data_IF_308580402220
#
_entry.id   IF_308580402220
#
_cell.length_a   1.000
_cell.length_b   1.000
_cell.length_c   1.000
_cell.angle_alpha   90.00
_cell.angle_beta   90.00
_cell.angle_gamma   90.00
#
_symmetry.space_group_name_H-M   'P 1'
#
loop_
_entity.id
_entity.type
_entity.pdbx_description
1 polymer ?
#
# COMPACT_ATOMS: atom_id res chain seq x y z
N UNK A 1 -6.21 18.18 -12.79
CA UNK A 1 -6.46 17.53 -11.31
C UNK A 1 -5.22 17.48 -11.11
N UNK A 2 -4.58 17.75 -9.82
CA UNK A 2 -3.84 16.63 -9.35
C UNK A 2 -4.07 15.49 -8.79
N UNK A 3 -3.12 14.43 -8.79
CA UNK A 3 -3.57 13.26 -8.04
C UNK A 3 -2.84 13.58 -6.27
N UNK A 4 -3.68 12.86 -5.33
CA UNK A 4 -2.95 13.17 -4.09
C UNK A 4 -1.51 11.89 -4.40
N UNK A 5 -0.89 12.86 -2.58
CA UNK A 5 0.50 12.40 -2.65
C UNK A 5 0.55 11.47 -1.27
N UNK A 6 1.26 10.37 -1.64
CA UNK A 6 1.67 9.79 -0.25
C UNK A 6 2.55 10.75 0.71
N UNK A 7 1.60 11.28 2.06
CA UNK A 7 2.14 11.79 3.57
C UNK A 7 1.54 12.82 2.67
N UNK A 8 0.57 13.49 2.32
CA UNK A 8 0.06 14.36 2.02
C UNK A 8 0.67 15.58 1.01
N UNK A 9 0.64 17.00 1.07
CA UNK A 9 1.10 17.85 0.33
C UNK A 9 2.67 18.36 0.67
N UNK A 10 2.80 18.23 1.81
CA UNK A 10 3.84 18.53 2.60
C UNK A 10 5.18 17.41 2.68
N UNK A 11 6.23 17.41 2.88
CA UNK A 11 6.81 16.24 2.81
C UNK A 11 7.13 16.43 4.61
N UNK A 12 7.00 14.87 4.98
CA UNK A 12 6.93 15.03 7.11
C UNK A 12 8.58 15.07 6.99
N UNK A 13 8.58 16.65 7.81
CA UNK A 13 9.71 16.71 8.45
C UNK A 13 10.88 16.03 9.40
N UNK A 14 11.57 15.94 8.86
CA UNK A 14 12.81 15.22 9.28
C UNK A 14 14.21 15.94 9.53
N UNK A 15 15.11 15.98 10.19
CA UNK A 15 16.29 16.81 9.97
C UNK A 15 17.05 16.46 9.53
N UNK A 16 18.37 16.35 8.86
CA UNK A 16 19.12 15.74 8.14
C UNK A 16 20.12 14.91 8.79
N UNK A 17 20.49 15.26 10.27
CA UNK A 17 21.37 14.73 11.27
C UNK A 17 20.39 13.32 11.92
N UNK A 18 18.93 13.13 12.03
CA UNK A 18 18.07 12.54 12.52
C UNK A 18 18.55 11.17 12.64
N UNK A 19 19.50 10.38 12.28
CA UNK A 19 19.68 9.17 12.32
C UNK A 19 21.44 8.94 12.85
N UNK A 20 21.78 10.56 12.92
CA UNK A 20 23.10 10.64 13.99
C UNK A 20 23.07 10.69 14.92
N UNK A 21 22.36 11.83 15.37
CA UNK A 21 22.31 12.12 16.83
C UNK A 21 22.22 11.45 18.17
N UNK A 22 22.58 11.97 19.45
CA UNK A 22 22.54 10.83 20.38
C UNK A 22 21.76 10.26 20.78
N UNK A 23 20.44 11.16 21.02
CA UNK A 23 19.14 10.31 21.13
C UNK A 23 18.70 9.35 20.26
N UNK A 24 18.32 9.49 19.34
CA UNK A 24 18.62 7.94 18.47
C UNK A 24 19.30 7.05 18.70
N UNK A 25 20.66 7.60 18.44
CA UNK A 25 21.87 6.59 18.62
C UNK A 25 21.86 5.33 19.43
N UNK A 26 21.63 6.38 20.75
CA UNK A 26 21.71 5.31 21.91
C UNK A 26 20.34 4.63 21.93
N UNK A 27 19.24 5.37 21.46
CA UNK A 27 17.73 4.29 21.63
C UNK A 27 17.40 3.27 20.64
N UNK A 28 17.97 3.72 19.56
CA UNK A 28 17.74 2.55 18.73
C UNK A 28 18.58 1.16 18.54
N UNK A 29 17.86 0.44 18.73
CA UNK A 29 18.34 -1.37 18.30
C UNK A 29 17.81 -2.15 17.54
N UNK A 30 18.70 -2.50 16.67
CA UNK A 30 18.59 -3.12 15.22
C UNK A 30 18.07 -4.40 16.14
N UNK A 31 16.43 -4.23 15.17
CA UNK A 31 15.37 -5.40 15.08
C UNK A 31 15.41 -6.14 13.56
N UNK A 32 14.40 -6.42 13.31
CA UNK A 32 13.89 -7.18 12.17
C UNK A 32 13.77 -6.18 11.17
N UNK A 33 13.93 -7.37 10.19
CA UNK A 33 14.33 -7.12 8.79
C UNK A 33 12.70 -6.79 7.94
N UNK A 34 12.35 -5.97 7.87
CA UNK A 34 11.07 -5.83 6.44
C UNK A 34 11.41 -5.08 5.35
N UNK A 35 10.49 -5.22 4.57
CA UNK A 35 10.70 -4.87 3.17
C UNK A 35 9.34 -4.35 2.89
N UNK A 36 9.42 -2.43 2.35
CA UNK A 36 8.47 -2.37 1.87
C UNK A 36 8.77 -2.27 0.26
N UNK A 37 7.32 -2.70 -0.30
CA UNK A 37 7.43 -3.27 -1.76
C UNK A 37 5.89 -2.29 -2.43
N UNK A 38 6.36 -2.42 -3.81
CA UNK A 38 5.15 -1.72 -4.77
C UNK A 38 5.23 -2.61 -5.82
N UNK A 39 3.77 -3.26 -6.31
CA UNK A 39 3.27 -4.25 -6.95
C UNK A 39 2.39 -3.79 -8.02
N UNK A 40 2.14 -4.05 -9.47
CA UNK A 40 0.85 -3.82 -10.47
C UNK A 40 1.06 -5.36 -10.68
N UNK A 41 -0.53 -5.47 -11.44
CA UNK A 41 -0.75 -6.38 -12.29
C UNK A 41 -1.69 -6.06 -13.53
N UNK A 42 -1.92 -6.86 -14.18
CA UNK A 42 -2.76 -6.73 -15.86
C UNK A 42 -1.72 -6.37 -16.65
N UNK A 43 -0.70 -6.44 -16.90
CA UNK A 43 0.24 -6.51 -18.02
C UNK A 43 -0.06 -7.87 -18.67
N UNK A 44 -0.69 -8.16 -20.04
CA UNK A 44 -0.37 -8.91 -20.39
C UNK A 44 -0.03 -8.95 -21.92
N UNK A 45 1.25 -9.34 -22.18
CA UNK A 45 1.54 -9.21 -23.35
C UNK A 45 1.10 -10.08 -25.07
N UNK A 46 0.05 -10.59 -24.58
CA UNK A 46 -0.53 -11.64 -25.27
C UNK A 46 -1.79 -11.51 -26.10
N UNK A 47 -2.10 -10.21 -25.00
CA UNK A 47 -3.44 -9.41 -25.12
C UNK A 47 -3.03 -8.40 -24.57
N UNK A 48 -2.95 -7.39 -25.42
CA UNK A 48 -2.03 -5.97 -25.29
C UNK A 48 -3.35 -5.12 -24.84
N UNK A 49 -4.22 -4.79 -25.49
CA UNK A 49 -5.39 -4.19 -26.56
C UNK A 49 -6.48 -4.33 -25.04
N UNK A 50 -6.47 -5.59 -24.33
CA UNK A 50 -6.85 -5.34 -23.00
C UNK A 50 -6.60 -5.33 -21.91
N UNK A 51 -6.46 -3.61 -21.36
CA UNK A 51 -6.03 -3.75 -19.95
C UNK A 51 -6.82 -3.68 -19.39
N UNK A 52 -6.39 -5.40 -17.73
CA UNK A 52 -7.07 -5.85 -17.11
C UNK A 52 -6.43 -5.39 -15.78
N UNK A 53 -6.46 -5.98 -14.53
CA UNK A 53 -5.99 -6.36 -13.27
C UNK A 53 -6.15 -4.51 -12.41
N UNK A 54 -5.24 -4.00 -12.04
CA UNK A 54 -5.15 -2.71 -11.66
C UNK A 54 -4.34 -1.64 -12.92
N UNK A 55 -3.82 -2.73 -13.25
CA UNK A 55 -3.65 -1.49 -14.52
C UNK A 55 -4.58 -1.19 -15.43
N UNK A 56 -5.72 -2.05 -15.88
CA UNK A 56 -6.98 -1.70 -16.44
C UNK A 56 -7.33 -0.51 -15.23
N UNK A 57 -7.99 0.00 -14.18
CA UNK A 57 -8.16 0.26 -13.41
C UNK A 57 -7.76 2.02 -13.54
N UNK A 58 -6.20 1.92 -13.26
CA UNK A 58 -5.29 3.03 -13.66
C UNK A 58 -5.50 3.66 -14.58
N UNK A 59 -5.47 2.99 -15.72
CA UNK A 59 -5.86 3.54 -17.24
C UNK A 59 -7.35 4.14 -17.36
N UNK A 60 -8.47 3.61 -16.94
CA UNK A 60 -9.78 3.87 -17.13
C UNK A 60 -9.99 5.48 -15.92
N UNK A 61 -8.90 5.27 -14.42
CA UNK A 61 -9.02 6.71 -14.02
C UNK A 61 -8.12 7.93 -14.67
N UNK A 62 -7.11 7.46 -15.28
CA UNK A 62 -6.38 8.29 -15.89
C UNK A 62 -5.10 8.44 -15.01
N UNK A 63 -4.92 7.36 -13.95
CA UNK A 63 -4.08 7.72 -12.93
C UNK A 63 -2.92 7.19 -13.00
N UNK A 64 -2.12 7.01 -12.28
CA UNK A 64 -0.88 5.92 -11.55
C UNK A 64 -1.08 5.06 -10.50
N UNK A 65 -1.52 4.14 -10.71
CA UNK A 65 -2.11 3.23 -9.13
C UNK A 65 -1.48 1.93 -8.87
N UNK A 66 -0.92 1.89 -7.61
CA UNK A 66 0.14 0.59 -7.10
C UNK A 66 -0.29 -0.07 -5.85
N UNK A 67 -0.37 -0.92 -5.43
CA UNK A 67 -0.15 -1.56 -4.70
C UNK A 67 1.46 -1.26 -3.84
N UNK A 68 1.11 -0.53 -2.79
CA UNK A 68 2.38 -0.57 -1.92
C UNK A 68 1.96 -1.00 -0.39
N UNK A 69 3.03 -1.98 0.11
CA UNK A 69 2.73 -2.75 1.42
C UNK A 69 4.17 -3.64 1.94
N UNK A 70 3.92 -3.89 2.99
CA UNK A 70 5.04 -4.28 3.63
C UNK A 70 4.91 -5.71 3.98
N UNK A 71 6.11 -6.51 3.46
CA UNK A 71 6.85 -7.80 4.07
C UNK A 71 7.58 -8.35 4.63
N UNK A 72 7.79 -9.28 5.57
CA UNK A 72 9.25 -9.48 6.31
C UNK A 72 9.13 -10.64 5.73
N UNK A 73 9.00 -11.58 4.58
CA UNK A 73 9.45 -12.83 3.87
C UNK A 73 10.60 -12.84 3.19
N UNK A 74 11.51 -13.14 3.22
CA UNK A 74 12.57 -14.28 2.88
C UNK A 74 12.77 -13.94 1.37
N UNK A 75 11.92 -14.36 0.59
CA UNK A 75 11.51 -14.44 -0.95
C UNK A 75 10.54 -13.90 -0.82
N UNK A 76 10.68 -12.30 -1.49
CA UNK A 76 9.34 -11.41 -2.13
C UNK A 76 8.31 -12.04 -3.15
N UNK A 77 9.01 -13.03 -3.67
CA UNK A 77 8.28 -14.11 -4.75
C UNK A 77 6.91 -14.78 -4.25
N UNK A 78 7.43 -15.32 -3.05
CA UNK A 78 6.34 -15.89 -2.32
C UNK A 78 5.06 -14.79 -1.80
N UNK A 79 5.12 -13.26 -1.48
CA UNK A 79 4.44 -12.54 -1.32
C UNK A 79 3.33 -12.17 -2.50
N UNK A 80 4.18 -12.17 -3.82
CA UNK A 80 3.27 -12.18 -5.28
C UNK A 80 2.24 -13.63 -4.99
N UNK A 81 2.80 -15.07 -5.45
CA UNK A 81 2.10 -15.99 -5.26
C UNK A 81 1.03 -15.57 -4.23
N UNK A 82 0.60 -15.39 -3.21
CA UNK A 82 -0.37 -14.76 -2.27
C UNK A 82 -1.35 -13.77 -3.12
N UNK A 83 -0.43 -13.33 -3.04
CA UNK A 83 -1.72 -11.78 -4.29
C UNK A 83 -2.38 -12.45 -5.31
N UNK A 84 -1.43 -13.42 -5.88
CA UNK A 84 -2.27 -13.87 -7.21
C UNK A 84 -3.26 -14.76 -7.08
N UNK A 85 -3.01 -15.82 -5.84
CA UNK A 85 -3.96 -16.55 -5.24
C UNK A 85 -4.66 -16.42 -4.75
N UNK A 86 -4.92 -14.75 -4.35
CA UNK A 86 -6.00 -14.25 -3.07
C UNK A 86 -6.93 -13.43 -4.17
N UNK A 87 -6.06 -13.32 -5.57
CA UNK A 87 -6.69 -12.00 -6.75
C UNK A 87 -6.80 -10.74 -6.30
N UNK A 88 -5.90 -10.16 -4.96
CA UNK A 88 -6.31 -9.44 -4.54
C UNK A 88 -6.55 -8.07 -5.35
N UNK A 89 -7.43 -7.85 -4.22
CA UNK A 89 -8.48 -6.68 -5.24
C UNK A 89 -9.10 -6.42 -6.25
N UNK A 90 -9.49 -7.56 -6.52
CA UNK A 90 -10.45 -8.09 -7.71
C UNK A 90 -11.75 -7.76 -7.85
N UNK A 91 -12.12 -8.13 -6.37
CA UNK A 91 -13.52 -7.42 -6.12
C UNK A 91 -14.06 -6.07 -6.34
N UNK A 92 -15.18 -5.92 -6.60
CA UNK A 92 -15.85 -4.59 -7.00
C UNK A 92 -17.54 -4.66 -6.74
N UNK A 93 -18.52 -3.95 -7.16
CA UNK A 93 -19.93 -3.65 -7.23
C UNK A 93 -20.24 -3.62 -8.07
N UNK A 94 -21.18 -4.12 -8.96
CA UNK A 94 -21.80 -4.01 -10.45
C UNK A 94 -22.54 -2.74 -10.28
N UNK A 95 -22.93 -2.02 -11.76
CA UNK A 95 -23.77 -1.39 -11.04
C UNK A 95 -25.31 -1.29 -10.56
N UNK A 96 -25.99 -2.50 -10.51
CA UNK A 96 -26.70 -3.47 -9.94
C UNK A 96 -26.74 -4.12 -8.58
N UNK A 97 -25.33 -3.23 -8.12
CA UNK A 97 -25.43 -3.61 -6.50
C UNK A 97 -24.74 -5.45 -6.27
N UNK A 98 -24.20 -5.58 -7.17
CA UNK A 98 -23.97 -7.42 -6.54
C UNK A 98 -22.35 -7.12 -6.67
N UNK A 99 -21.55 -8.17 -5.93
CA UNK A 99 -20.01 -8.40 -5.88
C UNK A 99 -19.97 -9.10 -6.74
N UNK A 100 -18.69 -8.64 -7.95
CA UNK A 100 -18.32 -9.06 -9.03
C UNK A 100 -16.85 -8.95 -8.87
N UNK A 101 -15.99 -10.03 -9.75
CA UNK A 101 -14.83 -10.27 -9.75
C UNK A 101 -14.22 -9.51 -11.19
N UNK A 102 -13.19 -8.71 -11.12
CA UNK A 102 -12.37 -8.07 -12.48
C UNK A 102 -10.98 -9.74 -12.81
N UNK A 103 -10.98 -9.46 -14.10
CA UNK A 103 -10.03 -10.32 -14.32
C UNK A 103 -8.64 -9.54 -14.44
N UNK A 104 -7.85 -10.54 -14.40
CA UNK A 104 -6.04 -9.54 -14.88
C UNK A 104 -5.52 -9.32 -12.77
N UNK A 105 -6.21 -10.20 -11.98
CA UNK A 105 -5.52 -9.90 -10.82
C UNK A 105 -4.48 -10.70 -10.13
N UNK A 106 -4.52 -11.60 -10.83
CA UNK A 106 -3.69 -12.73 -10.56
C UNK A 106 -2.39 -12.98 -11.14
N UNK A 107 -1.76 -12.06 -12.10
CA UNK A 107 -0.37 -12.13 -12.50
C UNK A 107 0.24 -10.48 -12.00
N UNK A 108 0.24 -10.27 -10.91
CA UNK A 108 1.35 -9.37 -9.84
C UNK A 108 2.37 -9.85 -9.82
N UNK A 109 3.48 -8.33 -10.25
CA UNK A 109 4.62 -8.44 -10.11
C UNK A 109 5.03 -7.41 -9.69
N UNK A 110 6.60 -7.59 -9.23
CA UNK A 110 6.95 -5.94 -8.72
C UNK A 110 7.57 -5.02 -9.75
N UNK A 111 7.37 -3.68 -9.26
CA UNK A 111 7.53 -2.62 -9.70
C UNK A 111 8.88 -2.23 -8.70
N UNK A 112 10.05 -1.74 -9.89
CA UNK A 112 11.24 -0.89 -8.97
C UNK A 112 10.77 0.23 -8.17
N UNK A 113 10.92 0.56 -7.23
CA UNK A 113 10.69 1.83 -6.29
C UNK A 113 12.28 2.71 -6.81
N UNK A 114 12.15 3.85 -7.53
CA UNK A 114 13.56 4.99 -8.14
C UNK A 114 13.30 5.91 -7.33
N UNK A 115 13.54 5.98 -6.40
CA UNK A 115 13.65 7.58 -5.66
C UNK A 115 15.05 8.24 -6.56
N UNK A 116 14.91 9.94 -6.23
CA UNK A 116 15.95 10.72 -7.11
C UNK A 116 16.54 10.70 -6.09
N UNK A 117 16.39 10.78 -4.31
CA UNK A 117 17.28 10.96 -3.41
C UNK A 117 17.88 9.56 -3.21
N UNK A 118 18.43 9.96 -1.79
CA UNK A 118 19.10 9.11 -1.00
C UNK A 118 18.57 8.89 0.41
N UNK A 119 18.25 7.80 1.03
CA UNK A 119 18.03 7.66 3.00
C UNK A 119 19.25 8.59 3.58
N UNK A 120 18.27 9.36 4.10
CA UNK A 120 19.19 10.29 5.55
C UNK A 120 20.70 9.36 5.86
N UNK A 121 21.84 9.92 6.15
CA UNK A 121 22.43 9.63 6.45
C UNK A 121 23.18 8.56 7.88
N UNK A 122 22.88 7.05 7.80
CA UNK A 122 22.34 6.12 8.76
C UNK A 122 21.32 5.58 8.87
N UNK A 123 20.33 6.02 8.23
CA UNK A 123 19.11 5.80 7.90
C UNK A 123 18.69 4.06 8.42
N UNK A 124 18.16 3.69 9.02
CA UNK A 124 17.56 2.26 8.88
C UNK A 124 16.90 1.87 7.65
N UNK A 125 16.58 2.78 7.15
CA UNK A 125 16.14 2.76 5.65
C UNK A 125 16.77 2.33 4.33
N UNK A 126 17.22 1.53 3.81
CA UNK A 126 18.15 1.08 2.53
C UNK A 126 17.20 0.77 1.22
N UNK A 127 17.63 1.69 0.00
CA UNK A 127 17.50 0.75 -1.48
C UNK A 127 17.63 -0.61 -1.65
N UNK A 128 16.65 -1.10 -2.09
CA UNK A 128 17.66 -2.61 -2.49
C UNK A 128 16.79 -2.86 -4.17
N UNK A 129 17.00 -3.71 -4.67
CA UNK A 129 16.26 -4.04 -5.72
C UNK A 129 14.43 -4.45 -5.99
N UNK A 130 14.11 -3.65 -6.33
CA UNK A 130 12.70 -3.43 -6.78
C UNK A 130 11.84 -3.14 -4.91
N UNK A 131 13.05 -3.25 -4.02
CA UNK A 131 12.16 -2.65 -2.60
C UNK A 131 13.00 -1.51 -2.10
N UNK A 132 12.22 -1.31 -0.39
CA UNK A 132 12.90 -0.47 0.32
C UNK A 132 13.26 -1.54 1.15
N UNK A 133 14.62 -1.91 1.64
CA UNK A 133 14.57 -2.48 2.73
C UNK A 133 15.24 -1.94 4.27
N UNK A 134 13.84 -2.01 5.21
CA UNK A 134 13.91 -1.30 6.42
C UNK A 134 14.61 -1.96 7.72
N UNK A 135 15.38 -2.11 8.23
CA UNK A 135 15.74 -2.69 9.72
C UNK A 135 14.89 -1.73 10.65
N UNK A 136 13.94 -2.81 11.03
CA UNK A 136 12.66 -2.22 12.39
C UNK A 136 13.44 -2.13 13.69
N UNK A 137 13.53 -1.14 14.51
CA UNK A 137 13.69 -1.18 15.66
C UNK A 137 13.45 -2.05 16.96
N UNK A 138 13.69 -2.88 17.64
CA UNK A 138 13.82 -3.56 18.46
C UNK A 138 12.54 -3.33 19.30
N UNK A 139 10.78 -4.33 19.08
CA UNK A 139 9.83 -3.72 19.89
C UNK A 139 9.32 -3.51 18.76
N UNK A 140 9.36 -3.33 17.59
CA UNK A 140 8.43 -2.97 16.39
C UNK A 140 8.28 -4.00 15.91
N UNK A 141 6.62 -4.40 15.33
CA UNK A 141 6.68 -5.75 15.32
C UNK A 141 6.37 -4.96 13.32
N UNK A 142 6.88 -5.92 12.45
CA UNK A 142 6.17 -5.71 10.73
C UNK A 142 4.65 -4.97 10.76
N UNK A 143 3.59 -6.08 11.52
CA UNK A 143 2.37 -5.44 11.23
C UNK A 143 2.08 -3.66 11.95
N UNK A 144 2.78 -3.59 13.16
CA UNK A 144 2.81 -2.53 13.58
C UNK A 144 3.06 -0.91 12.50
N UNK A 145 4.34 -1.48 12.40
CA UNK A 145 5.25 -0.50 10.57
C UNK A 145 4.36 -0.38 9.38
N UNK A 146 3.98 -1.88 9.39
CA UNK A 146 2.96 -1.89 8.17
C UNK A 146 1.46 -0.48 8.24
N UNK A 147 1.06 -0.74 9.90
CA UNK A 147 -0.09 -0.51 9.87
C UNK A 147 0.25 1.51 10.11
N UNK A 148 1.17 1.46 10.76
CA UNK A 148 1.87 2.86 10.59
C UNK A 148 2.18 3.76 9.42
N UNK A 149 2.53 2.75 8.46
CA UNK A 149 2.86 3.52 6.70
C UNK A 149 1.36 3.53 6.38
N UNK A 150 0.50 2.62 6.41
CA UNK A 150 -0.65 3.09 5.25
C UNK A 150 -1.54 3.86 6.75
N UNK A 151 -1.33 3.97 7.38
CA UNK A 151 -2.09 5.50 7.89
C UNK A 151 -1.61 6.71 7.74
N UNK A 152 -0.47 7.31 7.62
CA UNK A 152 0.55 8.36 7.40
C UNK A 152 0.07 8.74 5.56
N UNK A 153 0.13 7.04 4.84
CA UNK A 153 -0.31 7.14 3.47
C UNK A 153 -1.79 7.03 2.75
N UNK A 154 -2.71 7.25 3.64
CA UNK A 154 -4.18 6.81 4.03
C UNK A 154 -5.02 7.81 2.40
N UNK A 155 -4.66 9.15 2.59
CA UNK A 155 -5.28 10.18 2.07
C UNK A 155 -4.65 9.88 0.79
N UNK A 156 -3.72 9.26 0.19
CA UNK A 156 -3.47 8.46 -1.38
C UNK A 156 -3.64 7.24 -1.70
N UNK A 157 -4.86 6.36 -0.81
CA UNK A 157 -5.87 5.65 -1.13
C UNK A 157 -6.59 5.25 -1.78
N UNK A 158 -7.39 4.73 -2.94
CA UNK A 158 -7.49 4.34 -3.74
C UNK A 158 -8.85 4.60 -3.52
N UNK A 159 -9.41 3.38 -2.56
CA UNK A 159 -10.68 3.98 -2.06
C UNK A 159 -11.17 5.09 -1.09
N UNK A 160 -10.22 5.36 -0.31
CA UNK A 160 -10.32 6.44 0.32
C UNK A 160 -10.59 7.76 -0.47
N UNK A 161 -9.77 8.06 -1.27
CA UNK A 161 -9.80 8.79 -2.36
C UNK A 161 -11.25 8.82 -3.01
N UNK A 162 -11.70 8.00 -3.41
CA UNK A 162 -13.24 7.77 -4.32
C UNK A 162 -13.92 8.22 -2.99
N UNK A 163 -13.81 8.40 -1.85
CA UNK A 163 -15.00 9.23 -1.14
C UNK A 163 -14.79 10.43 -0.96
N UNK A 164 -14.14 11.02 -1.72
CA UNK A 164 -13.77 13.03 -1.21
C UNK A 164 -15.08 13.33 -2.63
N UNK A 165 -15.19 14.74 -2.57
CA UNK A 165 -15.58 15.46 -3.15
C UNK A 165 -15.29 15.45 -4.77
N UNK A 166 -13.47 15.63 -4.73
CA UNK A 166 -12.72 15.52 -5.39
C UNK A 166 -12.94 14.63 -6.74
N UNK A 167 -13.04 13.04 -6.06
CA UNK A 167 -13.17 12.18 -6.75
C UNK A 167 -14.29 11.77 -7.30
N UNK A 168 -15.66 12.28 -6.60
CA UNK A 168 -16.51 12.27 -7.32
C UNK A 168 -16.95 12.95 -8.33
N UNK A 169 -16.48 14.07 -8.45
CA UNK A 169 -16.14 14.95 -9.82
C UNK A 169 -15.21 14.58 -10.76
N UNK A 170 -14.38 14.29 -10.19
CA UNK A 170 -13.46 13.36 -11.13
C UNK A 170 -13.92 12.16 -11.68
N UNK A 171 -15.05 11.43 -11.56
CA UNK A 171 -15.40 10.17 -11.57
C UNK A 171 -16.71 10.84 -13.06
N UNK A 172 -17.40 11.69 -12.19
CA UNK A 172 -18.34 12.29 -13.33
C UNK A 172 -17.77 13.00 -14.49
N UNK A 173 -16.58 13.41 -14.46
CA UNK A 173 -16.11 14.32 -15.47
C UNK A 173 -16.08 12.94 -17.09
N UNK A 174 -15.21 11.93 -16.32
CA UNK A 174 -15.02 10.75 -17.23
C UNK A 174 -16.01 9.83 -17.54
N UNK A 175 -17.37 9.93 -17.11
CA UNK A 175 -18.60 9.72 -17.12
C UNK A 175 -18.96 8.10 -16.36
N UNK A 176 -17.88 8.12 -15.13
CA UNK A 176 -17.83 6.46 -14.41
C UNK A 176 -18.37 6.62 -13.25
N UNK A 177 -18.79 5.92 -12.13
CA UNK A 177 -19.09 5.96 -10.88
C UNK A 177 -17.80 5.90 -9.97
N UNK A 178 -17.74 6.14 -8.88
CA UNK A 178 -16.43 5.78 -8.13
C UNK A 178 -16.57 4.56 -7.56
N UNK A 179 -18.34 3.80 -7.31
CA UNK A 179 -18.17 2.80 -7.01
C UNK A 179 -17.40 1.21 -8.12
N UNK A 180 -17.42 1.74 -9.33
CA UNK A 180 -16.75 0.84 -10.14
C UNK A 180 -15.29 0.53 -10.06
N UNK A 181 -15.00 1.77 -9.57
CA UNK A 181 -13.57 2.00 -8.98
C UNK A 181 -13.00 0.91 -7.45
N UNK A 182 -13.78 1.18 -6.64
CA UNK A 182 -13.83 0.37 -5.16
C UNK A 182 -13.33 -1.13 -5.20
N UNK A 183 -12.27 -1.35 -4.82
CA UNK A 183 -11.95 -2.74 -4.47
C UNK A 183 -11.74 -3.06 -3.29
N UNK A 184 -12.19 -4.64 -3.00
CA UNK A 184 -11.92 -5.18 -2.17
C UNK A 184 -11.07 -6.68 -2.82
N UNK A 185 -11.19 -7.30 -1.63
CA UNK A 185 -10.29 -9.07 -1.84
C UNK A 185 -11.28 -9.76 -1.00
N UNK A 186 -11.31 -11.16 -1.88
CA UNK A 186 -12.76 -12.16 -1.30
C UNK A 186 -11.08 -13.27 -0.86
N UNK A 187 -11.04 -13.32 0.43
CA UNK A 187 -10.46 -14.10 1.62
C UNK A 187 -11.12 -15.72 1.74
N UNK A 188 -10.87 -16.80 1.05
CA UNK A 188 -11.18 -18.34 1.98
C UNK A 188 -10.55 -18.70 3.15
N UNK A 189 -11.48 -19.07 3.85
CA UNK A 189 -10.92 -19.51 4.92
C UNK A 189 -11.80 -20.99 5.37
N UNK A 190 -11.18 -22.18 4.61
CA UNK A 190 -12.17 -23.36 4.85
C UNK A 190 -13.35 -23.31 3.51
N UNK A 191 -14.68 -23.24 4.89
CA UNK A 191 -16.04 -23.37 4.30
C UNK A 191 -16.58 -21.94 4.25
N UNK A 192 -15.84 -20.74 4.91
CA UNK A 192 -16.19 -19.37 4.31
C UNK A 192 -15.44 -18.33 3.44
N UNK A 193 -15.94 -17.41 3.14
CA UNK A 193 -15.13 -16.29 2.53
C UNK A 193 -15.78 -15.05 3.19
N UNK A 194 -14.55 -14.19 3.39
CA UNK A 194 -14.79 -12.92 4.34
C UNK A 194 -13.94 -11.97 3.09
N UNK A 195 -15.19 -10.82 3.24
CA UNK A 195 -14.79 -10.11 1.88
C UNK A 195 -13.84 -8.93 2.83
N UNK A 196 -13.01 -7.91 2.16
CA UNK A 196 -12.38 -7.12 2.87
C UNK A 196 -11.71 -6.12 2.27
N UNK A 197 -11.92 -4.55 2.65
CA UNK A 197 -11.50 -3.44 2.04
C UNK A 197 -10.20 -3.52 0.80
N UNK A 198 -9.63 -3.48 -0.35
CA UNK A 198 -8.37 -3.36 -0.28
C UNK A 198 -7.56 -2.18 -0.49
N UNK A 199 -7.19 -2.25 1.04
CA UNK A 199 -6.39 -0.90 1.61
C UNK A 199 -5.65 -0.16 1.00
N UNK A 200 -4.40 -1.17 0.38
CA UNK A 200 -3.19 -1.04 -0.42
C UNK A 200 -2.84 -0.83 -1.08
N UNK A 201 -4.24 -0.40 -2.33
CA UNK A 201 -3.93 0.40 -3.25
C UNK A 201 -3.44 2.29 -3.21
N UNK A 202 -2.63 2.71 -3.88
CA UNK A 202 -2.13 3.76 -3.64
C UNK A 202 -1.99 4.94 -5.30
N UNK A 203 -2.61 6.00 -5.14
CA UNK A 203 -2.00 6.97 -5.99
C UNK A 203 -0.56 7.20 -5.79
N UNK A 204 0.37 5.95 -6.20
CA UNK A 204 1.71 6.04 -6.59
C UNK A 204 2.27 6.33 -7.23
N UNK A 205 3.29 7.04 -7.72
CA UNK A 205 4.63 7.13 -9.29
C UNK A 205 5.68 6.28 -8.64
N UNK A 206 5.97 5.11 -8.94
CA UNK A 206 7.19 4.27 -8.07
C UNK A 206 8.84 5.39 -8.52
N UNK A 207 8.64 5.70 -10.13
CA UNK A 207 9.94 6.73 -10.23
C UNK A 207 9.82 7.92 -10.05
N UNK A 208 9.28 8.77 -9.46
CA UNK A 208 9.36 9.95 -9.02
C UNK A 208 9.16 10.05 -7.57
N UNK A 209 8.68 11.69 -7.60
CA UNK A 209 9.20 12.19 -5.62
C UNK A 209 8.17 11.20 -5.23
N UNK A 210 6.63 10.48 -5.18
CA UNK A 210 6.50 9.80 -4.80
C UNK A 210 7.40 8.44 -3.76
N UNK A 211 8.34 7.49 -4.76
CA UNK A 211 9.16 7.30 -4.13
C UNK A 211 10.58 7.78 -3.09
N UNK A 212 11.12 8.74 -3.04
CA UNK A 212 11.57 9.72 -2.34
C UNK A 212 10.27 10.30 -0.64
N UNK A 213 8.70 10.40 -1.01
CA UNK A 213 8.19 10.63 0.02
C UNK A 213 7.93 9.30 0.93
N UNK A 214 8.15 7.88 0.24
CA UNK A 214 8.05 6.56 1.23
C UNK A 214 9.23 6.29 1.89
N UNK A 215 10.54 6.76 1.41
CA UNK A 215 11.42 6.57 2.53
C UNK A 215 11.36 7.84 3.45
N UNK A 216 10.81 9.02 3.24
CA UNK A 216 10.77 9.82 4.04
C UNK A 216 9.56 9.21 5.04
N UNK A 217 8.82 8.84 4.83
CA UNK A 217 7.77 8.40 5.53
C UNK A 217 7.94 7.14 6.18
N UNK A 218 8.58 6.13 5.92
CA UNK A 218 9.50 5.02 6.76
C UNK A 218 10.60 5.44 7.67
N UNK A 219 11.27 6.78 7.29
CA UNK A 219 12.38 7.62 8.38
C UNK A 219 11.64 7.65 9.72
N UNK A 220 10.54 8.67 9.15
CA UNK A 220 9.88 9.76 10.12
C UNK A 220 9.16 8.56 10.86
N UNK A 221 8.76 7.30 10.79
CA UNK A 221 7.87 6.04 11.44
C UNK A 221 9.35 5.40 12.66
N UNK A 222 10.46 5.17 11.87
CA UNK A 222 11.36 4.50 12.94
C UNK A 222 12.36 5.64 13.74
N UNK A 223 11.77 7.07 13.49
CA UNK A 223 12.57 7.81 14.30
C UNK A 223 11.67 8.21 15.02
N UNK A 224 10.39 8.17 14.86
CA UNK A 224 9.16 8.74 15.81
C UNK A 224 8.78 7.39 17.06
N UNK A 225 9.20 6.14 16.25
CA UNK A 225 8.98 5.36 17.52
C UNK A 225 10.58 5.14 18.39
N UNK A 226 11.62 5.41 17.90
CA UNK A 226 13.17 5.36 18.37
C UNK A 226 12.92 6.49 19.79
N UNK A 227 12.81 7.59 19.09
CA UNK A 227 13.29 8.81 20.15
C UNK A 227 11.71 9.51 21.10
N UNK A 228 10.21 8.97 20.42
CA UNK A 228 9.16 9.22 21.14
C UNK A 228 8.29 8.12 21.53
N UNK A 229 8.74 7.75 22.76
CA UNK A 229 8.03 6.92 23.20
C UNK A 229 6.22 6.89 23.77
N UNK A 230 5.53 8.06 23.62
CA UNK A 230 4.46 8.29 23.52
C UNK A 230 3.81 7.75 21.93
N UNK A 231 4.56 7.79 20.97
CA UNK A 231 4.69 7.28 19.56
C UNK A 231 4.04 5.54 19.92
N UNK A 232 4.53 4.98 20.73
CA UNK A 232 4.23 3.88 21.03
C UNK A 232 2.47 3.29 21.81
N UNK A 233 1.87 4.25 22.63
CA UNK A 233 0.45 4.05 22.86
C UNK A 233 -0.21 3.45 21.69
N UNK A 234 -1.08 2.78 22.05
CA UNK A 234 -1.72 1.48 21.04
C UNK A 234 -2.05 2.14 19.76
N UNK A 235 -1.81 1.84 18.38
CA UNK A 235 -2.65 2.31 17.19
C UNK A 235 -4.23 1.37 17.81
N UNK A 236 -5.28 2.28 17.48
CA UNK A 236 -6.72 1.52 17.68
C UNK A 236 -6.40 0.87 15.65
N UNK A 237 -6.28 -0.30 15.39
CA UNK A 237 -5.74 -1.03 14.69
C UNK A 237 -6.81 -0.38 12.80
N UNK A 238 -6.03 -0.48 12.21
CA UNK A 238 -6.71 0.12 10.96
C UNK A 238 -7.52 -0.80 10.26
N UNK A 239 -6.56 -2.16 10.30
CA UNK A 239 -7.30 -3.40 9.86
C UNK A 239 -8.40 -3.75 10.51
N UNK A 240 -8.89 -3.37 11.84
CA UNK A 240 -10.43 -3.80 12.16
C UNK A 240 -11.02 -2.85 11.83
N UNK A 241 -11.15 -1.79 11.03
CA UNK A 241 -12.23 -0.98 10.49
C UNK A 241 -12.32 -0.98 9.21
N UNK A 242 -11.66 -2.16 8.62
CA UNK A 242 -12.37 -3.12 7.36
C UNK A 242 -12.04 -4.18 7.06
N UNK A 243 -12.51 -4.98 8.09
CA UNK A 243 -12.72 -6.29 8.57
C UNK A 243 -14.06 -6.30 8.00
N UNK A 244 -14.45 -6.85 6.83
CA UNK A 244 -15.78 -6.89 6.00
C UNK A 244 -16.42 -7.96 7.00
N UNK A 245 -17.10 -8.48 6.00
CA UNK A 245 -18.66 -9.56 6.81
C UNK A 245 -18.09 -10.87 5.96
N UNK A 246 -18.36 -11.61 6.99
CA UNK A 246 -18.14 -13.37 6.72
C UNK A 246 -19.54 -13.96 6.12
N UNK A 247 -19.60 -14.64 4.72
CA UNK A 247 -20.43 -15.36 4.04
C UNK A 247 -19.65 -17.08 4.49
N UNK A 248 -20.94 -17.39 4.85
CA UNK A 248 -20.94 -19.35 4.61
C UNK A 248 -20.79 -20.01 3.23
N UNK A 249 -19.83 -20.73 2.99
CA UNK A 249 -20.16 -21.16 1.81
C UNK A 249 -21.57 -22.41 1.92
N UNK A 250 -22.21 -22.43 0.32
CA UNK A 250 -23.74 -23.58 0.66
C UNK A 250 -22.17 -24.62 0.98
N UNK A 251 -23.13 -25.87 1.60
CA UNK A 251 -22.98 -27.24 1.92
C UNK A 251 -22.78 -27.93 0.67
N UNK A 252 -21.59 -28.43 0.03
CA UNK A 252 -21.55 -29.38 -1.09
C UNK A 252 -22.13 -30.44 -1.00
#
# INVERSE_FOLDING_TARGET
MLWPRIGGEALLPLPPDAFTVESFTRAYEPGTLAYIYCSGCGEDHRMPAVATGLLGVARRLFASIHKVSVTAQVKLTDRLRELNEDRYGSVTVSADGYLVSDRGFDNWMFQHILPGGSPLPASPVSRSNKCLRVRLPVGMAKDEFEERLHQVMQAASLNEWLKTPEAIAHCAQIGRSPAEFSRMTGYGFGDSIRWSEAKEFYFFRPKSDDADRLIRIAEVIIHDWVTNPASREKLVSYKSHGQGYVQELPAG
#
